data_IF_428454253388
#
_entry.id   IF_428454253388
#
_cell.length_a   1.000
_cell.length_b   1.000
_cell.length_c   1.000
_cell.angle_alpha   90.00
_cell.angle_beta   90.00
_cell.angle_gamma   90.00
#
_symmetry.space_group_name_H-M   'P 1'
#
loop_
_entity.id
_entity.type
_entity.pdbx_description
1 polymer ?
#
# COMPACT_ATOMS: atom_id res chain seq x y z
N UNK A 1 12.88 -23.38 28.58
CA UNK A 1 13.40 -22.20 27.68
C UNK A 1 12.53 -21.92 27.47
N UNK A 2 12.19 -20.48 28.05
CA UNK A 2 11.25 -19.01 27.48
C UNK A 2 11.96 -18.92 25.82
N UNK A 3 11.04 -18.96 25.57
CA UNK A 3 10.35 -18.16 24.43
C UNK A 3 10.36 -16.67 24.67
N UNK A 4 10.72 -15.87 23.63
CA UNK A 4 11.33 -14.12 24.31
C UNK A 4 9.60 -14.06 23.42
N UNK A 5 9.00 -13.06 24.50
CA UNK A 5 7.41 -12.59 23.61
C UNK A 5 8.21 -12.27 22.36
N UNK A 6 8.61 -11.23 22.13
CA UNK A 6 8.90 -10.64 20.63
C UNK A 6 9.36 -11.57 19.39
N UNK A 7 9.21 -13.04 19.53
CA UNK A 7 10.03 -13.93 18.19
C UNK A 7 9.07 -13.85 17.55
N UNK A 8 8.27 -13.65 17.36
CA UNK A 8 7.08 -13.12 15.67
C UNK A 8 6.99 -11.99 16.06
N UNK A 9 7.05 -11.08 16.67
CA UNK A 9 7.38 -9.36 16.25
C UNK A 9 8.43 -9.07 15.49
N UNK A 10 9.41 -9.71 15.90
CA UNK A 10 10.45 -9.57 14.65
C UNK A 10 10.91 -10.34 13.69
N UNK A 11 10.39 -11.27 13.23
CA UNK A 11 10.28 -11.94 11.80
C UNK A 11 9.34 -11.44 11.05
N UNK A 12 8.30 -10.65 11.36
CA UNK A 12 7.15 -10.43 10.16
C UNK A 12 7.36 -8.33 10.11
N UNK A 13 8.14 -8.37 11.22
CA UNK A 13 8.46 -6.27 10.93
C UNK A 13 9.53 -6.62 10.37
N UNK A 14 10.13 -5.70 9.77
CA UNK A 14 11.48 -5.07 9.30
C UNK A 14 11.42 -3.38 9.68
N UNK A 15 12.78 -2.90 10.33
CA UNK A 15 13.12 -1.51 10.27
C UNK A 15 14.44 -1.13 9.33
N UNK A 16 14.29 -0.32 8.60
CA UNK A 16 15.61 -0.07 8.03
C UNK A 16 15.97 1.39 8.24
N UNK A 17 17.24 2.44 8.20
CA UNK A 17 17.43 3.40 7.84
C UNK A 17 18.73 3.15 7.07
N UNK A 18 18.11 4.26 5.85
CA UNK A 18 19.02 4.51 4.94
C UNK A 18 20.11 6.00 5.16
N UNK A 19 21.38 4.93 5.27
CA UNK A 19 22.34 5.56 5.89
C UNK A 19 22.75 7.42 5.47
N UNK A 20 22.06 7.27 3.72
CA UNK A 20 22.87 8.45 3.55
C UNK A 20 21.73 9.79 3.60
N UNK A 21 20.78 9.68 3.73
CA UNK A 21 19.67 10.22 4.22
C UNK A 21 19.37 10.43 5.84
N UNK A 22 19.21 9.39 6.97
CA UNK A 22 18.84 8.61 7.95
C UNK A 22 17.25 8.43 7.88
N UNK A 23 16.74 8.63 6.62
CA UNK A 23 15.34 8.21 6.42
C UNK A 23 14.91 7.19 6.94
N UNK A 24 14.16 6.41 7.82
CA UNK A 24 13.24 5.47 8.75
C UNK A 24 11.98 4.86 8.05
N UNK A 25 12.66 3.66 7.35
CA UNK A 25 10.69 2.81 7.08
C UNK A 25 11.05 1.73 7.95
N UNK A 26 10.06 1.75 8.03
CA UNK A 26 9.20 0.20 9.23
C UNK A 26 8.15 -0.41 8.00
N UNK A 27 8.50 -1.91 8.23
CA UNK A 27 6.81 -2.70 7.82
C UNK A 27 6.54 -2.91 8.72
N UNK A 28 4.83 -2.70 9.18
CA UNK A 28 4.47 -3.90 10.22
C UNK A 28 3.32 -4.79 9.52
N UNK A 29 3.61 -6.32 9.77
CA UNK A 29 2.31 -6.99 9.26
C UNK A 29 1.64 -7.15 10.00
N UNK A 30 0.26 -6.48 9.71
CA UNK A 30 -1.08 -6.57 10.87
C UNK A 30 -1.95 -8.11 10.47
N UNK A 31 -1.95 -8.27 8.92
CA UNK A 31 -2.66 -10.16 8.48
C UNK A 31 -1.48 -10.90 7.58
N UNK A 32 -1.62 -12.28 8.44
CA UNK A 32 -0.78 -13.31 7.56
C UNK A 32 -1.55 -14.41 7.09
N UNK A 33 -2.91 -14.99 5.98
CA UNK A 33 -2.83 -15.82 5.99
C UNK A 33 -2.78 -17.25 5.04
N UNK A 34 -2.25 -18.08 5.29
CA UNK A 34 -1.47 -19.04 4.31
C UNK A 34 -2.85 -19.28 3.32
N UNK A 35 -2.35 -19.35 2.48
CA UNK A 35 -2.67 -19.52 0.76
C UNK A 35 -2.61 -20.93 -0.42
N UNK A 36 -3.09 -20.97 -1.04
CA UNK A 36 -3.12 -22.02 -1.64
C UNK A 36 -1.55 -21.99 -2.31
N UNK A 37 -0.48 -23.08 -2.26
CA UNK A 37 1.32 -23.09 -2.81
C UNK A 37 1.58 -22.25 -1.93
N UNK A 38 1.50 -21.81 -1.46
CA UNK A 38 2.17 -20.28 -0.73
C UNK A 38 1.65 -19.22 -1.13
N UNK A 39 1.17 -18.89 -2.31
CA UNK A 39 0.49 -17.93 -2.32
C UNK A 39 -0.51 -17.33 -1.10
N UNK A 40 0.51 -16.63 -0.18
CA UNK A 40 -0.36 -15.90 1.17
C UNK A 40 -0.76 -14.60 1.18
N UNK A 41 -1.88 -14.57 1.67
CA UNK A 41 -2.42 -13.05 2.16
C UNK A 41 -1.72 -12.42 3.25
N UNK A 42 -0.63 -11.13 2.85
CA UNK A 42 -0.68 -10.31 3.73
C UNK A 42 -1.04 -9.22 3.39
N UNK A 43 -1.09 -8.59 4.41
CA UNK A 43 -1.27 -6.98 4.58
C UNK A 43 -0.42 -6.62 5.59
N UNK A 44 0.30 -5.78 5.07
CA UNK A 44 0.82 -4.61 6.18
C UNK A 44 1.00 -3.14 6.15
N UNK A 45 1.63 -2.76 6.85
CA UNK A 45 1.78 -1.41 6.83
C UNK A 45 3.41 -0.81 6.40
N UNK A 46 3.68 0.27 5.77
CA UNK A 46 4.72 0.93 5.88
C UNK A 46 4.33 2.08 6.31
N UNK A 47 5.91 2.15 7.14
CA UNK A 47 5.87 3.93 7.91
C UNK A 47 7.38 4.37 6.75
N UNK A 48 7.24 5.69 5.99
CA UNK A 48 8.32 6.23 5.51
C UNK A 48 8.26 7.46 5.94
N UNK A 49 9.68 7.81 6.13
CA UNK A 49 10.46 9.38 6.96
C UNK A 49 9.43 10.39 5.62
N UNK A 50 10.49 10.27 4.59
CA UNK A 50 10.62 10.79 3.53
C UNK A 50 8.88 11.50 3.54
N UNK A 51 8.48 10.58 3.17
CA UNK A 51 6.41 10.41 3.25
C UNK A 51 6.37 11.23 4.03
N UNK A 52 6.38 11.14 5.32
CA UNK A 52 6.28 12.04 6.40
C UNK A 52 6.11 13.11 6.72
N UNK A 53 7.45 13.72 6.37
CA UNK A 53 8.10 14.82 5.90
C UNK A 53 6.88 15.58 4.95
N UNK A 54 6.93 15.46 3.49
CA UNK A 54 6.33 15.39 2.63
C UNK A 54 4.63 16.15 3.39
N UNK A 55 4.60 14.89 4.23
CA UNK A 55 2.84 15.14 4.77
C UNK A 55 2.95 16.30 5.61
N UNK A 56 3.60 16.45 6.42
CA UNK A 56 3.88 17.32 7.73
C UNK A 56 3.94 18.91 6.98
N UNK A 57 5.02 19.05 6.20
CA UNK A 57 5.21 20.64 5.61
C UNK A 57 3.82 20.82 5.03
N UNK A 58 3.01 20.27 4.51
CA UNK A 58 1.55 20.66 3.84
C UNK A 58 0.63 20.66 5.01
N UNK A 59 0.43 20.17 6.31
CA UNK A 59 -0.43 20.41 7.35
C UNK A 59 0.07 21.37 7.57
N UNK A 60 1.15 22.14 7.68
CA UNK A 60 1.28 23.92 8.13
C UNK A 60 0.85 24.81 7.26
N UNK A 61 0.19 24.53 6.45
CA UNK A 61 -0.11 25.46 5.08
C UNK A 61 -1.58 25.72 5.23
N UNK A 62 -2.45 24.48 6.00
CA UNK A 62 -3.66 25.11 5.76
C UNK A 62 -4.56 23.92 7.13
N UNK A 63 -4.78 24.76 8.08
CA UNK A 63 -5.43 24.22 9.44
C UNK A 63 -6.76 23.71 9.46
N UNK A 64 -7.66 23.95 8.12
CA UNK A 64 -9.01 22.93 7.90
C UNK A 64 -8.94 22.65 6.90
N UNK A 65 -8.17 21.63 6.20
CA UNK A 65 -8.64 20.76 5.10
C UNK A 65 -7.71 19.89 5.02
N UNK A 66 -7.42 18.95 5.97
CA UNK A 66 -7.36 17.67 6.03
C UNK A 66 -8.07 16.55 4.78
N UNK A 67 -9.23 17.07 4.11
CA UNK A 67 -10.06 16.64 3.07
C UNK A 67 -9.13 17.08 1.57
N UNK A 68 -8.42 18.27 1.87
CA UNK A 68 -7.40 18.90 0.65
C UNK A 68 -6.22 18.41 1.01
N UNK A 69 -5.15 17.49 1.44
CA UNK A 69 -4.51 16.76 1.11
C UNK A 69 -4.44 15.98 0.31
N UNK A 70 -5.42 15.38 0.25
CA UNK A 70 -6.26 13.83 -0.65
C UNK A 70 -6.07 14.73 -2.39
N UNK A 71 -6.30 15.61 -2.59
CA UNK A 71 -6.43 15.90 -4.10
C UNK A 71 -5.00 16.81 -4.35
N UNK A 72 -4.02 17.26 -3.77
CA UNK A 72 -2.80 17.94 -3.91
C UNK A 72 -1.65 17.42 -3.88
N UNK A 73 -1.50 16.20 -2.83
CA UNK A 73 0.02 15.44 -3.02
C UNK A 73 -0.67 13.87 -3.41
N UNK A 74 -1.54 13.41 -3.63
CA UNK A 74 -1.65 12.30 -4.59
C UNK A 74 -0.98 11.24 -3.72
N UNK A 75 -1.41 11.08 -2.89
CA UNK A 75 -1.44 9.91 -2.18
C UNK A 75 -2.87 8.96 -1.75
N UNK A 76 -2.55 7.63 -1.98
CA UNK A 76 -4.11 7.69 -2.25
C UNK A 76 -5.09 7.44 -1.33
N UNK A 77 -5.78 7.99 -1.22
CA UNK A 77 -6.83 8.13 -0.36
C UNK A 77 -7.36 6.75 0.79
N UNK A 78 -7.21 5.52 -0.28
CA UNK A 78 -7.82 4.18 0.58
C UNK A 78 -6.08 3.36 1.46
N UNK A 79 -4.74 3.88 0.71
CA UNK A 79 -3.90 3.36 1.51
C UNK A 79 -3.61 4.05 2.78
N UNK A 80 -3.40 5.31 2.89
CA UNK A 80 -2.68 6.33 3.98
C UNK A 80 -3.75 5.92 5.56
N UNK A 81 -2.54 5.43 6.45
CA UNK A 81 -3.16 5.66 7.66
C UNK A 81 -2.75 7.05 8.32
N UNK A 82 -2.34 8.02 7.97
CA UNK A 82 -1.40 9.14 8.58
C UNK A 82 -0.07 9.33 8.56
N UNK A 83 0.35 10.15 9.06
CA UNK A 83 1.73 11.01 8.83
C UNK A 83 2.67 9.54 8.79
N UNK A 84 3.09 9.50 7.47
CA UNK A 84 4.29 8.51 6.87
C UNK A 84 3.78 7.01 6.72
N UNK A 85 2.49 6.73 7.22
CA UNK A 85 2.05 5.69 7.59
C UNK A 85 1.17 5.15 6.31
N UNK A 86 1.05 4.32 5.48
CA UNK A 86 0.02 4.08 4.05
C UNK A 86 0.19 2.12 4.64
N UNK A 87 -1.25 1.34 3.96
CA UNK A 87 -0.94 0.08 3.41
C UNK A 87 0.02 -0.49 2.45
N UNK A 88 0.88 -1.40 2.48
CA UNK A 88 1.69 -1.78 1.70
C UNK A 88 0.33 -2.38 0.38
N UNK A 89 -0.21 -1.86 -0.44
CA UNK A 89 -0.64 -2.57 -1.34
C UNK A 89 -0.53 -1.75 -2.74
N UNK A 90 -0.01 -2.60 -3.91
CA UNK A 90 0.09 -1.78 -4.57
C UNK A 90 -0.39 -0.79 -5.80
N UNK A 91 0.08 0.12 -6.64
CA UNK A 91 -1.33 1.10 -7.04
C UNK A 91 -0.02 1.58 -8.24
N UNK A 92 -0.78 2.75 -9.43
CA UNK A 92 -0.29 2.88 -10.59
C UNK A 92 -0.45 4.58 -10.50
N UNK A 93 0.33 5.60 -10.93
CA UNK A 93 0.30 6.58 -10.72
C UNK A 93 0.06 6.46 -12.64
N UNK A 94 -0.52 7.66 -13.41
CA UNK A 94 -0.27 8.35 -14.40
C UNK A 94 -0.04 9.84 -14.22
N UNK A 95 1.67 10.64 -14.30
CA UNK A 95 2.26 11.49 -14.20
C UNK A 95 2.44 12.18 -15.54
N UNK A 96 2.45 13.22 -15.66
CA UNK A 96 2.85 14.04 -16.95
C UNK A 96 4.46 13.60 -17.37
N UNK A 97 5.58 13.01 -16.65
CA UNK A 97 6.79 12.24 -16.60
C UNK A 97 6.36 10.78 -17.18
N UNK A 98 5.62 10.22 -16.87
CA UNK A 98 5.51 8.68 -16.99
C UNK A 98 4.36 7.93 -16.21
N UNK A 99 4.80 6.75 -16.46
CA UNK A 99 3.89 5.97 -15.33
C UNK A 99 4.64 5.11 -14.31
N UNK A 100 3.85 5.36 -13.12
CA UNK A 100 4.84 5.38 -11.99
C UNK A 100 3.99 3.84 -11.55
N UNK A 101 4.54 2.93 -10.84
CA UNK A 101 4.43 1.55 -10.49
C UNK A 101 4.76 1.18 -9.02
N UNK A 102 3.82 1.23 -8.06
CA UNK A 102 4.36 0.92 -6.85
C UNK A 102 3.66 -0.87 -6.45
N UNK A 103 4.80 -1.56 -5.91
CA UNK A 103 4.55 -2.71 -6.17
C UNK A 103 4.70 -2.97 -4.40
N UNK A 104 4.45 -4.32 -4.16
CA UNK A 104 4.56 -4.33 -2.32
C UNK A 104 5.99 -4.69 -2.13
N UNK A 105 6.45 -4.20 -0.56
CA UNK A 105 7.64 -4.53 -0.68
C UNK A 105 8.41 -2.99 -0.20
N UNK A 106 7.85 -2.14 -1.11
CA UNK A 106 7.92 -0.63 -1.11
C UNK A 106 8.69 -0.32 -2.87
N UNK A 107 8.74 -1.17 -3.63
CA UNK A 107 9.07 -1.35 -5.24
C UNK A 107 8.86 -0.51 -6.04
N UNK A 108 8.96 0.47 -6.83
CA UNK A 108 8.62 0.98 -7.40
C UNK A 108 9.52 1.51 -9.31
N UNK A 109 8.82 1.47 -9.53
CA UNK A 109 9.09 1.90 -11.50
C UNK A 109 8.90 3.04 -11.77
N UNK A 110 9.36 3.77 -12.67
CA UNK A 110 9.04 4.58 -13.15
C UNK A 110 9.45 4.57 -14.93
N UNK A 111 8.22 4.38 -15.66
CA UNK A 111 8.08 4.08 -17.13
C UNK A 111 7.83 5.55 -17.67
N UNK A 112 9.07 6.41 -18.55
CA UNK A 112 9.00 7.24 -19.09
C UNK A 112 7.95 7.54 -19.74
N UNK A 113 7.49 8.84 -19.79
CA UNK A 113 6.70 9.55 -21.02
C UNK A 113 7.13 8.88 -22.34
N UNK A 114 8.09 9.21 -22.58
CA UNK A 114 9.08 9.07 -23.96
C UNK A 114 8.52 7.74 -24.51
N UNK A 115 9.27 6.57 -23.51
CA UNK A 115 9.46 5.38 -23.66
C UNK A 115 7.75 4.50 -23.15
N UNK A 116 6.69 5.06 -22.71
CA UNK A 116 5.20 4.77 -23.26
C UNK A 116 4.49 5.39 -24.22
N UNK A 117 4.63 6.56 -24.83
CA UNK A 117 4.34 6.73 -25.54
C UNK A 117 4.97 6.38 -27.35
N UNK A 118 5.81 5.74 -27.13
CA UNK A 118 6.51 5.32 -28.23
C UNK A 118 6.71 3.25 -28.47
N UNK A 119 5.41 3.07 -27.18
CA UNK A 119 5.43 1.43 -26.95
C UNK A 119 4.22 1.26 -28.40
N UNK A 120 4.70 -0.10 -28.25
CA UNK A 120 3.42 -1.27 -29.55
C UNK A 120 2.12 -0.79 -29.31
N UNK A 121 1.57 -0.67 -30.12
CA UNK A 121 -0.17 -1.04 -29.95
C UNK A 121 -0.49 -2.26 -30.84
N UNK A 122 -0.90 -2.92 -29.81
CA UNK A 122 -1.74 -4.43 -30.37
C UNK A 122 -3.38 -3.75 -30.84
N UNK A 123 -3.67 -4.47 -32.03
CA UNK A 123 -5.01 -4.13 -32.26
C UNK A 123 -5.42 -2.92 -33.34
N UNK A 124 -6.26 -3.15 -34.35
CA UNK A 124 -6.90 -2.35 -35.19
C UNK A 124 -7.45 -1.42 -34.70
N UNK A 125 -7.71 -0.21 -35.49
CA UNK A 125 -9.09 0.94 -34.80
C UNK A 125 -10.29 0.59 -34.92
N UNK A 126 -10.84 -0.50 -35.79
CA UNK A 126 -11.83 -1.19 -35.72
C UNK A 126 -12.14 -2.04 -34.05
N UNK A 127 -11.26 -2.32 -33.80
CA UNK A 127 -11.53 -3.07 -32.35
C UNK A 127 -12.20 -2.55 -30.81
N UNK A 128 -12.42 -1.23 -31.67
CA UNK A 128 -12.89 -0.36 -30.26
C UNK A 128 -12.00 -0.57 -28.67
N UNK A 129 -10.73 -1.15 -28.62
CA UNK A 129 -9.93 -1.44 -27.70
C UNK A 129 -8.87 -0.95 -28.20
N UNK A 130 -8.06 0.28 -27.20
CA UNK A 130 -7.15 0.73 -27.12
C UNK A 130 -5.83 -0.56 -26.23
N UNK A 131 -4.81 -0.99 -27.23
CA UNK A 131 -3.95 -1.98 -26.30
C UNK A 131 -2.65 -1.40 -26.53
N UNK A 132 -2.05 -0.98 -25.75
CA UNK A 132 -0.82 -0.76 -25.62
C UNK A 132 0.38 -1.91 -25.27
N UNK A 133 1.33 -1.86 -25.03
CA UNK A 133 2.34 -2.80 -24.39
C UNK A 133 3.42 -2.87 -24.66
N UNK A 134 4.53 -3.04 -23.40
CA UNK A 134 5.94 -3.15 -23.50
C UNK A 134 6.80 -3.61 -22.86
N UNK A 135 7.46 -4.13 -22.73
CA UNK A 135 8.98 -4.61 -21.86
C UNK A 135 10.19 -3.48 -21.45
N UNK A 136 9.97 -3.62 -19.83
CA UNK A 136 10.41 -2.38 -19.28
C UNK A 136 11.35 -3.18 -18.35
N UNK A 137 12.58 -2.29 -18.25
CA UNK A 137 13.24 -2.69 -17.15
C UNK A 137 13.52 -1.80 -15.63
N UNK A 138 13.46 -2.82 -14.67
CA UNK A 138 13.77 -1.94 -13.00
C UNK A 138 15.22 -1.63 -12.89
N UNK A 139 15.04 -0.76 -12.00
CA UNK A 139 16.39 -0.32 -10.94
C UNK A 139 17.59 -1.17 -11.21
N UNK A 140 17.10 -3.14 -10.49
CA UNK A 140 17.69 -4.21 -10.23
C UNK A 140 18.02 -4.70 -12.28
N UNK A 141 17.85 -3.91 -12.97
CA UNK A 141 17.86 -4.79 -14.46
C UNK A 141 17.17 -5.91 -14.08
N UNK A 142 15.69 -6.29 -13.55
CA UNK A 142 14.57 -6.84 -13.81
C UNK A 142 13.94 -6.68 -15.12
N UNK A 143 13.10 -7.39 -15.89
CA UNK A 143 12.68 -7.13 -16.52
C UNK A 143 11.06 -7.29 -16.36
N UNK A 144 9.78 -6.74 -16.39
CA UNK A 144 8.47 -6.63 -16.29
C UNK A 144 7.70 -6.27 -17.76
N UNK A 145 6.60 -6.77 -17.84
CA UNK A 145 6.21 -6.63 -19.18
C UNK A 145 4.50 -5.67 -18.56
N UNK A 146 4.61 -4.25 -18.82
CA UNK A 146 3.78 -3.55 -18.69
C UNK A 146 2.46 -3.89 -19.95
N UNK A 147 1.28 -3.92 -19.68
CA UNK A 147 -0.20 -4.11 -20.75
C UNK A 147 -0.88 -3.04 -20.24
N UNK A 148 -1.23 -2.26 -21.06
CA UNK A 148 -2.53 -0.76 -20.77
C UNK A 148 -3.34 -1.52 -21.95
N UNK A 149 -4.91 -1.46 -21.12
CA UNK A 149 -5.83 -1.81 -22.05
C UNK A 149 -7.10 -0.55 -21.59
N UNK A 150 -7.51 0.34 -23.00
CA UNK A 150 -8.00 1.23 -22.70
C UNK A 150 -9.73 0.63 -23.68
N UNK A 151 -11.08 1.16 -23.41
CA UNK A 151 -11.84 1.11 -23.99
C UNK A 151 -12.35 1.69 -24.76
N UNK A 152 -11.74 3.30 -24.65
CA UNK A 152 -11.57 4.39 -25.76
C UNK A 152 -10.62 5.02 -25.13
N UNK A 153 -10.14 6.16 -26.07
CA UNK A 153 -9.79 7.34 -25.68
C UNK A 153 -9.23 7.73 -24.37
N UNK A 154 -10.57 8.19 -23.75
CA UNK A 154 -10.97 8.95 -22.48
C UNK A 154 -11.14 7.87 -21.12
N UNK A 155 -11.24 6.36 -21.24
CA UNK A 155 -11.73 5.80 -20.53
C UNK A 155 -10.72 5.15 -19.58
N UNK A 156 -11.08 5.35 -18.52
CA UNK A 156 -10.14 4.72 -17.34
C UNK A 156 -9.39 3.26 -18.29
N UNK A 157 -7.80 3.27 -18.12
CA UNK A 157 -7.15 2.49 -18.10
C UNK A 157 -7.01 1.07 -17.15
N UNK A 158 -6.82 0.06 -17.76
CA UNK A 158 -6.58 -1.07 -16.95
C UNK A 158 -4.80 -1.56 -17.12
N UNK A 159 -4.68 -1.92 -16.11
CA UNK A 159 -2.92 -1.82 -16.54
C UNK A 159 -2.37 -3.34 -16.04
N UNK A 160 -1.61 -4.21 -16.64
CA UNK A 160 -1.56 -5.61 -16.34
C UNK A 160 0.16 -5.69 -16.23
N UNK A 161 0.73 -6.10 -15.22
CA UNK A 161 2.72 -6.13 -14.80
C UNK A 161 2.71 -7.27 -14.47
N UNK A 162 3.26 -8.04 -15.51
CA UNK A 162 3.78 -9.40 -15.45
C UNK A 162 5.59 -9.27 -14.85
N UNK A 163 5.35 -9.66 -13.77
CA UNK A 163 6.93 -9.62 -13.19
C UNK A 163 7.66 -10.82 -13.71
N UNK A 164 9.26 -10.66 -13.82
CA UNK A 164 10.16 -11.89 -13.91
C UNK A 164 9.57 -13.12 -13.17
N UNK A 165 9.29 -13.45 -11.92
CA UNK A 165 9.18 -14.58 -11.24
C UNK A 165 7.64 -15.20 -11.61
N UNK A 166 6.98 -14.75 -12.25
CA UNK A 166 5.31 -14.77 -12.90
C UNK A 166 4.54 -14.38 -12.51
N UNK A 167 4.65 -13.29 -11.65
CA UNK A 167 3.60 -13.11 -10.77
C UNK A 167 3.22 -11.74 -11.65
N UNK A 168 1.55 -11.52 -11.44
CA UNK A 168 0.78 -10.80 -12.46
C UNK A 168 0.14 -9.79 -11.52
N UNK A 169 0.23 -8.53 -11.48
CA UNK A 169 -0.60 -7.75 -11.07
C UNK A 169 -1.75 -6.75 -12.20
N UNK A 170 -2.72 -6.55 -11.82
CA UNK A 170 -3.90 -6.32 -12.54
C UNK A 170 -4.83 -5.01 -11.92
N UNK A 171 -4.52 -4.44 -12.54
CA UNK A 171 -5.35 -2.66 -12.10
C UNK A 171 -6.00 -2.16 -13.02
N UNK A 172 -7.41 -1.61 -12.37
CA UNK A 172 -8.04 -0.69 -13.19
C UNK A 172 -7.71 1.08 -12.37
N UNK A 173 -7.58 1.85 -13.22
CA UNK A 173 -7.11 2.74 -13.03
C UNK A 173 -5.99 2.58 -12.15
N UNK A 174 -5.84 3.15 -11.09
CA UNK A 174 -5.21 3.10 -10.03
C UNK A 174 -4.72 2.35 -8.92
N UNK A 175 -5.84 1.36 -8.92
CA UNK A 175 -6.64 0.20 -7.70
C UNK A 175 -6.06 -0.98 -8.53
N UNK A 176 -5.25 -1.46 -7.62
CA UNK A 176 -5.24 -3.07 -7.65
C UNK A 176 -6.27 -3.85 -7.67
N UNK A 177 -6.19 -5.02 -8.29
CA UNK A 177 -7.87 -5.58 -8.43
C UNK A 177 -7.46 -7.13 -8.24
N UNK A 178 -6.21 -7.51 -8.69
CA UNK A 178 -6.08 -8.95 -8.63
C UNK A 178 -4.44 -8.95 -8.79
N UNK A 179 -3.99 -10.14 -7.72
CA UNK A 179 -2.87 -10.23 -7.88
C UNK A 179 -2.14 -11.72 -7.65
N UNK A 180 -1.49 -12.43 -8.46
CA UNK A 180 -2.08 -13.76 -9.54
C UNK A 180 -0.49 -13.85 -9.32
N UNK A 181 -0.72 -15.31 -8.98
CA UNK A 181 1.24 -16.23 -8.41
C UNK A 181 1.37 -16.47 -10.23
N UNK A 182 2.53 -17.48 -10.18
CA UNK A 182 2.94 -18.00 -11.44
C UNK A 182 1.59 -19.15 -11.81
N UNK A 183 1.33 -20.10 -10.84
CA UNK A 183 0.25 -20.91 -11.17
C UNK A 183 -1.28 -20.66 -10.78
N UNK A 184 -1.22 -19.25 -10.85
CA UNK A 184 -2.98 -18.74 -11.09
C UNK A 184 -3.35 -18.57 -10.27
N UNK A 185 -3.17 -18.76 -9.00
CA UNK A 185 -3.80 -18.64 -7.51
C UNK A 185 -3.89 -17.42 -7.45
N UNK A 186 -5.11 -16.62 -7.16
CA UNK A 186 -5.36 -15.19 -7.33
C UNK A 186 -6.32 -14.49 -6.07
N UNK A 187 -5.26 -13.45 -5.68
CA UNK A 187 -5.99 -12.91 -4.47
C UNK A 187 -6.48 -11.26 -5.16
N UNK A 188 -7.72 -11.11 -4.88
CA UNK A 188 -8.99 -10.24 -5.07
C UNK A 188 -9.09 -9.21 -3.90
N UNK A 189 -9.13 -7.97 -4.31
CA UNK A 189 -8.94 -6.49 -4.24
C UNK A 189 -10.12 -6.00 -4.74
N UNK A 190 -11.31 -5.41 -3.76
CA UNK A 190 -12.49 -5.30 -4.26
C UNK A 190 -12.66 -3.66 -3.43
N UNK A 191 -13.39 -2.60 -3.83
CA UNK A 191 -13.29 -1.27 -3.71
C UNK A 191 -15.01 -1.28 -3.60
N UNK A 192 -15.22 0.15 -2.25
CA UNK A 192 -16.34 0.80 -2.22
C UNK A 192 -16.50 1.71 -3.40
N UNK A 193 -17.59 2.42 -3.19
CA UNK A 193 -18.29 2.90 -4.62
C UNK A 193 -17.64 4.78 -4.35
N UNK A 194 -17.03 4.91 -3.14
CA UNK A 194 -16.34 5.92 -3.05
C UNK A 194 -14.46 5.54 -3.53
N UNK A 195 -14.61 4.21 -3.75
CA UNK A 195 -12.91 4.00 -4.19
C UNK A 195 -12.30 3.51 -3.07
N UNK A 196 -12.76 3.17 -1.83
CA UNK A 196 -11.73 3.09 -0.90
C UNK A 196 -11.88 1.23 -0.71
N UNK A 197 -10.77 0.60 -0.49
CA UNK A 197 -10.65 -0.65 -0.55
C UNK A 197 -11.73 -1.22 0.86
N UNK A 198 -12.37 -2.00 0.31
CA UNK A 198 -13.75 -2.88 0.86
C UNK A 198 -13.33 -4.07 1.92
N UNK A 199 -12.73 -4.90 0.89
CA UNK A 199 -12.41 -6.15 0.59
C UNK A 199 -11.46 -6.49 0.67
N UNK A 200 -10.75 -8.03 0.82
CA UNK A 200 -9.25 -8.81 0.50
C UNK A 200 -10.01 -10.26 0.40
N UNK A 201 -10.03 -10.49 -1.16
CA UNK A 201 -10.54 -12.02 -0.95
C UNK A 201 -9.05 -12.98 -1.00
N UNK A 202 -8.86 -13.75 -0.43
CA UNK A 202 -7.52 -14.74 -0.58
C UNK A 202 -7.75 -15.75 -1.64
N UNK A 203 -6.78 -16.68 -1.86
CA UNK A 203 -6.49 -17.61 -2.54
C UNK A 203 -7.40 -19.00 -2.37
N UNK A 204 -7.89 -19.05 -0.90
CA UNK A 204 -8.65 -19.60 -0.36
C UNK A 204 -10.37 -19.47 -0.33
N UNK A 205 -9.98 -18.21 -0.71
CA UNK A 205 -11.58 -17.91 -0.72
C UNK A 205 -12.34 -16.91 0.71
N UNK A 206 -11.01 -17.10 1.58
CA UNK A 206 -11.46 -15.79 2.76
C UNK A 206 -11.23 -14.56 2.72
N UNK A 207 -12.35 -13.76 3.24
CA UNK A 207 -12.63 -12.34 3.25
C UNK A 207 -12.39 -11.70 4.41
N UNK A 208 -10.78 -10.52 4.20
CA UNK A 208 -10.37 -10.03 4.51
C UNK A 208 -11.13 -8.73 4.48
N UNK A 209 -11.80 -7.89 5.40
CA UNK A 209 -13.47 -6.74 5.81
C UNK A 209 -12.30 -5.35 5.78
N UNK A 210 -12.31 -4.30 5.68
CA UNK A 210 -11.82 -3.11 6.07
C UNK A 210 -12.99 -2.22 6.46
N UNK A 211 -13.23 -1.77 7.64
CA UNK A 211 -14.14 -1.33 8.45
C UNK A 211 -13.88 0.05 8.44
N UNK A 212 -14.04 1.01 7.93
CA UNK A 212 -13.48 2.90 8.42
C UNK A 212 -14.86 3.39 9.09
N UNK A 213 -14.10 4.22 9.88
CA UNK A 213 -14.95 5.31 10.52
C UNK A 213 -15.60 6.49 10.39
N UNK A 214 -16.23 6.97 10.60
CA UNK A 214 -17.27 8.56 10.34
C UNK A 214 -16.36 9.67 9.35
N UNK A 215 -14.86 9.53 9.77
CA UNK A 215 -14.16 10.44 9.00
C UNK A 215 -12.79 9.66 7.95
N UNK A 216 -13.39 8.47 7.53
CA UNK A 216 -13.78 8.04 6.17
C UNK A 216 -12.28 7.31 6.43
N UNK A 217 -11.41 6.81 7.54
CA UNK A 217 -10.17 6.17 8.13
C UNK A 217 -10.59 4.72 8.82
N UNK A 218 -9.72 4.00 8.15
CA UNK A 218 -9.97 2.36 8.02
C UNK A 218 -9.85 2.15 9.79
N UNK A 219 -10.89 1.86 10.50
CA UNK A 219 -10.95 1.58 12.17
C UNK A 219 -10.30 0.26 12.65
N UNK A 220 -11.10 -1.02 11.42
CA UNK A 220 -10.73 -1.95 11.97
C UNK A 220 -10.60 -2.78 10.61
N UNK A 221 -9.51 -3.66 10.60
CA UNK A 221 -9.20 -5.19 9.37
C UNK A 221 -9.66 -6.05 10.56
N UNK A 222 -10.74 -7.23 9.57
CA UNK A 222 -11.51 -8.30 10.36
C UNK A 222 -11.38 -9.17 8.81
N UNK A 223 -11.37 -10.52 9.51
CA UNK A 223 -11.11 -11.58 8.76
C UNK A 223 -11.53 -13.42 9.54
N UNK A 224 -11.97 -14.56 9.02
CA UNK A 224 -12.53 -15.58 9.53
C UNK A 224 -10.75 -16.10 10.02
N UNK A 225 -11.31 -16.36 11.47
CA UNK A 225 -10.16 -17.20 12.56
C UNK A 225 -10.87 -18.71 12.85
N UNK A 226 -10.18 -19.42 13.36
CA UNK A 226 -10.24 -20.84 14.22
C UNK A 226 -11.63 -20.62 15.09
N UNK A 227 -11.20 -19.90 15.74
CA UNK A 227 -12.58 -19.40 16.41
C UNK A 227 -13.72 -18.11 16.95
N UNK A 228 -13.78 -17.77 15.73
CA UNK A 228 -14.79 -16.55 14.82
C UNK A 228 -13.64 -15.71 14.57
N UNK A 229 -14.50 -14.32 14.90
CA UNK A 229 -14.07 -12.90 13.81
C UNK A 229 -12.57 -12.40 14.40
N UNK A 230 -11.59 -12.36 13.41
CA UNK A 230 -10.44 -11.99 13.98
C UNK A 230 -10.42 -10.65 13.55
N UNK A 231 -9.40 -9.28 14.46
CA UNK A 231 -9.85 -8.46 14.24
C UNK A 231 -8.41 -7.75 14.73
N UNK A 232 -8.25 -6.42 13.94
CA UNK A 232 -7.14 -5.63 14.25
C UNK A 232 -7.90 -4.08 14.30
N UNK A 233 -7.65 -3.48 15.28
CA UNK A 233 -8.26 -2.14 15.32
C UNK A 233 -6.79 -0.91 15.42
N UNK A 234 -7.32 0.17 14.88
CA UNK A 234 -6.54 1.49 14.44
C UNK A 234 -7.14 2.94 14.95
N UNK A 235 -6.32 3.34 16.24
CA UNK A 235 -6.82 4.34 16.58
C UNK A 235 -6.08 5.41 15.79
N UNK A 236 -6.56 6.82 16.05
CA UNK A 236 -6.14 7.95 15.53
C UNK A 236 -6.08 9.21 16.14
N UNK A 237 -5.84 10.47 16.32
CA UNK A 237 -5.76 11.71 16.58
C UNK A 237 -6.49 12.35 15.79
N UNK A 238 -6.42 13.87 16.33
CA UNK A 238 -7.64 14.55 16.18
C UNK A 238 -6.76 15.70 14.76
N UNK A 239 -5.65 15.21 14.50
CA UNK A 239 -4.95 15.83 13.50
C UNK A 239 -5.05 14.69 12.37
N UNK A 240 -5.52 13.66 12.46
CA UNK A 240 -5.53 12.40 11.28
C UNK A 240 -4.72 11.38 11.25
N UNK A 241 -3.59 11.61 12.63
CA UNK A 241 -3.00 10.46 12.40
C UNK A 241 -2.51 9.04 13.24
N UNK A 242 -2.57 7.84 12.98
CA UNK A 242 -2.11 6.87 13.14
C UNK A 242 -1.88 6.82 14.71
N UNK A 243 -1.98 6.37 16.11
CA UNK A 243 -1.49 6.67 17.02
C UNK A 243 -1.61 5.60 17.81
N UNK A 244 -2.52 4.19 17.43
CA UNK A 244 -2.46 2.92 17.97
C UNK A 244 -2.80 2.09 16.95
N UNK A 245 -2.23 0.95 17.06
CA UNK A 245 -2.68 -0.36 16.51
C UNK A 245 -3.01 -1.46 17.55
N UNK A 246 -4.02 -1.63 17.62
CA UNK A 246 -4.63 -3.19 18.57
C UNK A 246 -4.22 -4.39 17.67
N UNK A 247 -3.15 -5.35 18.27
CA UNK A 247 -3.40 -6.91 17.58
C UNK A 247 -4.49 -7.90 17.67
N UNK A 248 -4.41 -9.01 16.98
CA UNK A 248 -5.72 -9.88 17.43
C UNK A 248 -5.40 -10.58 18.80
N UNK A 249 -4.15 -10.64 19.23
CA UNK A 249 -4.05 -10.95 20.70
C UNK A 249 -4.01 -9.83 22.26
N UNK A 250 -4.84 -8.50 21.33
CA UNK A 250 -4.96 -7.61 22.43
C UNK A 250 -3.53 -6.70 22.46
N UNK A 251 -2.64 -6.96 22.25
CA UNK A 251 -1.44 -6.17 22.10
C UNK A 251 -1.46 -4.44 21.75
N UNK A 252 -1.15 -3.68 22.37
CA UNK A 252 -1.29 -2.34 22.03
C UNK A 252 -0.17 -2.23 21.06
N UNK A 253 -0.02 -1.14 19.86
CA UNK A 253 1.16 -0.29 19.41
C UNK A 253 1.22 0.45 19.29
N UNK A 254 1.57 1.42 19.67
CA UNK A 254 1.43 3.44 20.02
C UNK A 254 2.47 4.08 19.59
N UNK A 255 2.01 4.73 18.76
CA UNK A 255 3.01 5.62 17.66
C UNK A 255 2.78 7.28 18.60
N UNK A 256 4.25 7.73 18.64
CA UNK A 256 3.76 8.97 18.54
C UNK A 256 4.91 9.97 17.79
N UNK A 257 4.56 11.15 17.20
CA UNK A 257 5.25 11.92 16.25
C UNK A 257 5.45 13.42 16.97
N UNK A 258 7.20 13.69 17.07
CA UNK A 258 7.86 14.68 17.55
C UNK A 258 8.18 15.39 16.56
N UNK A 259 8.21 16.76 16.66
CA UNK A 259 8.45 17.82 16.10
C UNK A 259 10.38 17.66 16.14
N UNK A 260 11.31 17.41 15.73
CA UNK A 260 12.44 17.56 15.81
C UNK A 260 13.11 18.96 15.38
N UNK A 261 13.33 19.69 16.96
CA UNK A 261 14.03 20.88 16.53
C UNK A 261 15.35 21.07 16.77
N UNK A 262 16.45 19.92 16.24
CA UNK A 262 17.74 20.03 15.74
C UNK A 262 18.41 19.70 14.40
N UNK A 263 17.23 19.51 13.68
CA UNK A 263 17.56 19.62 12.10
C UNK A 263 16.73 20.56 11.42
N UNK A 264 15.68 21.16 11.90
CA UNK A 264 15.21 22.30 11.47
C UNK A 264 13.93 21.79 10.44
N UNK A 265 14.31 20.10 10.33
CA UNK A 265 13.57 19.97 9.21
C UNK A 265 11.97 18.68 10.14
N UNK A 266 11.77 19.00 11.55
CA UNK A 266 10.38 18.57 12.21
C UNK A 266 10.69 17.49 11.49
N UNK A 267 10.70 16.34 11.79
CA UNK A 267 11.01 14.84 11.70
C UNK A 267 9.59 14.24 12.51
N UNK A 268 8.81 13.55 12.23
CA UNK A 268 7.64 12.98 13.17
C UNK A 268 8.66 11.52 13.69
N UNK A 269 9.56 11.40 14.50
CA UNK A 269 9.70 9.90 14.65
C UNK A 269 9.09 9.41 15.29
N UNK A 270 8.37 8.05 14.98
CA UNK A 270 7.89 7.09 15.52
C UNK A 270 8.44 6.48 16.66
N UNK A 271 8.10 6.83 17.87
CA UNK A 271 8.36 5.71 19.05
C UNK A 271 7.47 5.01 19.41
N UNK A 272 8.16 3.33 19.06
CA UNK A 272 7.27 2.04 19.27
C UNK A 272 7.17 1.56 20.55
N UNK A 273 6.29 1.77 21.42
CA UNK A 273 6.26 0.99 22.58
C UNK A 273 4.80 0.40 22.53
N UNK A 274 5.41 -0.78 22.91
CA UNK A 274 4.44 -2.19 22.82
C UNK A 274 4.01 -2.45 24.37
N UNK A 275 2.68 -2.32 24.34
CA UNK A 275 2.27 -2.43 25.92
C UNK A 275 1.63 -3.95 25.60
N UNK A 276 1.77 -4.94 26.32
CA UNK A 276 1.25 -6.01 26.73
C UNK A 276 0.37 -6.24 27.94
N UNK A 277 -0.96 -6.23 28.21
CA UNK A 277 -1.87 -6.65 29.23
C UNK A 277 -1.27 -8.02 30.14
N UNK A 278 -0.66 -7.94 30.80
CA UNK A 278 -0.75 -9.18 31.32
C UNK A 278 -2.02 -10.57 31.78
#
# INVERSE_FOLDING_TARGET
MGASPYGRYFEDNSEQVAPESGSLSIRAVDVTLPGVNGHDLVLARNYNTSLAHMMFRTKSLSANSADDFRDRNRIKRWSCLGLGWEFDIPWVENRSDGIHVHLFGGDSYHIKREDWINAEYEGTFFSGRYMKHGEYLNYDGTVFRLVCEQASKNASPSYRITTRDGDVYVFRGDQLRSYIDLNGNTIQYNYDGTGRLSQIIDTTGRIVSLAYNAKGRVEAVTWPGTSGTVTVSYIYDNFRDLIEVTDPLERKTHYTYYQSNETGLGVPVVDEAVEETI
#
